data_IF_568378871107
#
_entry.id   IF_568378871107
#
_cell.length_a   1.000
_cell.length_b   1.000
_cell.length_c   1.000
_cell.angle_alpha   90.00
_cell.angle_beta   90.00
_cell.angle_gamma   90.00
#
_symmetry.space_group_name_H-M   'P 1'
#
loop_
_entity.id
_entity.type
_entity.pdbx_description
1 polymer ?
#
# COMPACT_ATOMS: atom_id res chain seq x y z
N UNK A 1 -0.15 10.95 5.82
CA UNK A 1 -0.08 10.10 4.29
C UNK A 1 0.51 9.03 4.39
N UNK A 2 0.64 7.86 3.23
CA UNK A 2 0.83 6.66 2.95
C UNK A 2 1.61 6.31 2.10
N UNK A 3 2.72 5.56 2.02
CA UNK A 3 3.77 5.17 0.69
C UNK A 3 3.19 4.13 0.29
N UNK A 4 3.30 4.22 -1.60
CA UNK A 4 2.69 2.78 -2.47
C UNK A 4 4.66 2.27 -2.56
N UNK A 5 5.22 2.65 -1.64
CA UNK A 5 6.23 1.68 -2.29
C UNK A 5 7.12 1.30 -0.84
N UNK A 6 8.20 0.71 -0.51
CA UNK A 6 8.81 0.26 0.59
C UNK A 6 10.36 0.68 0.79
N UNK A 7 10.68 0.48 1.87
CA UNK A 7 12.11 0.96 2.35
C UNK A 7 12.86 -0.88 2.71
N UNK A 8 14.05 -0.77 2.84
CA UNK A 8 14.72 0.55 2.52
C UNK A 8 15.37 0.56 0.79
N UNK A 9 14.47 -0.31 0.03
CA UNK A 9 15.00 -0.48 -1.60
C UNK A 9 14.51 0.91 -2.24
N UNK A 10 13.21 1.49 -1.96
CA UNK A 10 11.99 2.25 -2.47
C UNK A 10 11.61 1.69 -3.67
N UNK A 11 11.65 0.27 -3.76
CA UNK A 11 10.73 -0.02 -4.61
C UNK A 11 9.23 0.10 -4.35
N UNK A 12 8.76 0.33 -6.22
CA UNK A 12 7.42 0.38 -5.85
C UNK A 12 6.51 -0.61 -5.91
N UNK A 13 4.94 -0.46 -5.18
CA UNK A 13 4.17 -1.24 -4.96
C UNK A 13 3.91 -2.57 -5.90
N UNK A 14 3.79 -1.80 -7.46
CA UNK A 14 3.79 -2.58 -8.49
C UNK A 14 4.61 -3.53 -8.49
N UNK A 15 5.67 -2.93 -8.07
CA UNK A 15 7.07 -3.86 -9.13
C UNK A 15 7.25 -4.93 -7.39
N UNK A 16 6.62 -4.75 -6.54
CA UNK A 16 6.60 -5.79 -5.56
C UNK A 16 5.61 -7.03 -5.45
N UNK A 17 4.62 -6.49 -6.18
CA UNK A 17 3.57 -7.52 -6.79
C UNK A 17 3.98 -8.61 -7.91
N UNK A 18 5.09 -7.44 -8.74
CA UNK A 18 4.95 -8.56 -9.88
C UNK A 18 6.18 -9.68 -9.36
N UNK A 19 6.58 -9.22 -8.07
CA UNK A 19 7.74 -10.27 -7.64
C UNK A 19 7.20 -11.29 -6.30
N UNK A 20 5.93 -11.15 -6.35
CA UNK A 20 5.12 -11.94 -4.96
C UNK A 20 3.90 -11.33 -5.04
N UNK A 21 2.38 -11.93 -6.39
CA UNK A 21 1.84 -11.83 -6.17
C UNK A 21 0.80 -11.85 -4.98
N UNK A 22 1.02 -12.42 -3.81
CA UNK A 22 -0.10 -12.05 -3.10
C UNK A 22 0.77 -11.23 -1.82
N UNK A 23 1.60 -10.53 -2.15
CA UNK A 23 2.40 -9.30 -1.26
C UNK A 23 1.85 -8.31 -1.06
N UNK A 24 0.32 -8.31 -1.60
CA UNK A 24 -0.51 -7.26 -1.08
C UNK A 24 -1.57 -7.89 0.20
N UNK A 25 -1.33 -8.96 0.87
CA UNK A 25 -2.39 -9.64 1.83
C UNK A 25 -1.20 -8.91 3.30
N UNK A 26 0.40 -8.63 2.59
CA UNK A 26 1.34 -8.59 4.29
C UNK A 26 1.90 -7.35 3.90
N UNK A 27 3.10 -7.08 4.62
CA UNK A 27 3.96 -5.40 4.81
C UNK A 27 5.22 -5.60 4.89
N UNK A 28 5.99 -6.93 4.41
CA UNK A 28 7.18 -7.24 3.76
C UNK A 28 7.68 -8.23 3.38
N UNK A 29 8.43 -8.03 2.38
CA UNK A 29 9.00 -9.02 1.13
C UNK A 29 10.39 -8.97 1.76
N UNK A 30 11.39 -10.41 1.26
CA UNK A 30 12.61 -9.91 1.24
C UNK A 30 13.07 -10.11 -0.33
N UNK A 31 13.69 -9.18 -0.62
CA UNK A 31 14.50 -8.57 -1.47
C UNK A 31 15.98 -9.13 -1.75
N UNK A 32 16.03 -10.29 -2.33
CA UNK A 32 17.60 -10.95 -2.19
C UNK A 32 18.13 -10.90 -1.15
N UNK A 33 17.79 -11.26 -0.05
CA UNK A 33 18.31 -10.83 1.37
C UNK A 33 18.44 -9.69 2.05
N UNK A 34 17.44 -8.78 1.55
CA UNK A 34 16.85 -7.45 1.68
C UNK A 34 15.52 -7.21 2.64
N UNK A 35 15.19 -7.50 3.82
CA UNK A 35 13.87 -7.24 3.93
C UNK A 35 13.61 -6.03 3.83
N UNK A 36 12.58 -5.67 2.86
CA UNK A 36 11.73 -4.63 2.49
C UNK A 36 10.36 -4.68 3.10
N UNK A 37 9.81 -3.42 3.68
CA UNK A 37 8.78 -3.28 4.60
C UNK A 37 7.83 -2.57 3.57
N UNK A 38 6.69 -2.45 3.50
CA UNK A 38 5.95 -0.95 2.61
C UNK A 38 4.37 -1.60 3.46
N UNK A 39 3.30 -1.06 2.82
CA UNK A 39 1.86 -0.95 3.46
C UNK A 39 0.92 -1.79 2.70
N UNK A 40 0.73 -3.02 2.33
CA UNK A 40 -0.32 -3.86 2.09
C UNK A 40 -1.47 -3.36 2.40
N UNK A 41 -2.90 -3.96 1.85
CA UNK A 41 -4.16 -3.67 1.62
C UNK A 41 -4.66 -3.27 2.96
N UNK A 42 -4.33 -4.16 3.72
CA UNK A 42 -5.09 -4.50 5.10
C UNK A 42 -4.92 -3.20 6.14
N UNK A 43 -3.36 -2.89 5.85
CA UNK A 43 -2.49 -1.77 6.41
C UNK A 43 -2.88 -0.49 6.17
N UNK A 44 -3.05 -0.06 5.07
CA UNK A 44 -4.05 0.76 3.96
C UNK A 44 -5.21 1.04 4.88
N UNK A 45 -6.08 0.06 4.68
CA UNK A 45 -7.53 0.33 5.26
C UNK A 45 -7.55 0.64 6.46
N UNK A 46 -6.62 0.34 7.81
CA UNK A 46 -6.80 0.68 8.93
C UNK A 46 -5.91 1.86 9.24
N UNK A 47 -5.16 2.70 8.14
CA UNK A 47 -4.99 3.91 8.39
C UNK A 47 -5.90 4.81 7.54
N UNK A 48 -6.68 4.24 6.44
CA UNK A 48 -7.64 5.65 6.00
C UNK A 48 -8.54 5.39 6.89
N UNK A 49 -9.38 4.73 7.73
CA UNK A 49 -10.17 4.49 8.35
C UNK A 49 -9.50 5.24 9.86
N UNK A 50 -8.42 4.63 10.41
CA UNK A 50 -8.18 5.82 11.44
C UNK A 50 -8.24 7.22 10.60
N UNK A 51 -7.51 7.40 10.21
CA UNK A 51 -7.74 9.12 8.86
C UNK A 51 -9.08 9.99 9.16
N UNK A 52 -9.69 8.89 8.46
CA UNK A 52 -11.27 9.18 8.56
C UNK A 52 -11.94 9.80 9.71
N UNK A 53 -11.88 8.95 10.62
CA UNK A 53 -12.05 9.01 12.38
C UNK A 53 -11.56 10.32 12.76
N UNK A 54 -10.08 10.49 12.23
CA UNK A 54 -9.86 11.79 13.09
C UNK A 54 -8.75 12.42 12.41
N UNK A 55 -8.82 12.88 11.09
CA UNK A 55 -8.44 13.87 10.22
C UNK A 55 -9.20 14.07 9.15
N UNK A 56 -8.74 15.53 8.66
CA UNK A 56 -9.50 15.96 7.66
C UNK A 56 -9.19 15.21 5.99
N UNK A 57 -8.44 13.87 6.05
CA UNK A 57 -8.12 13.26 4.71
C UNK A 57 -6.79 12.18 4.80
N UNK A 58 -6.58 11.87 3.84
CA UNK A 58 -5.34 10.79 3.33
C UNK A 58 -4.97 11.34 2.18
N UNK A 59 -3.73 11.29 2.68
CA UNK A 59 -2.26 11.20 1.15
C UNK A 59 -1.84 10.15 1.17
N UNK A 60 -1.40 10.13 -0.44
CA UNK A 60 -0.39 8.88 -0.84
C UNK A 60 0.57 9.34 -1.81
N UNK A 61 1.65 8.48 -1.73
CA UNK A 61 2.40 8.68 -2.72
C UNK A 61 3.70 7.55 -2.87
N UNK A 62 3.39 7.45 -4.23
CA UNK A 62 2.98 8.08 -5.08
C UNK A 62 1.86 7.26 -6.24
N UNK A 63 0.73 8.09 -6.80
CA UNK A 63 -0.41 7.20 -7.71
C UNK A 63 0.31 6.19 -8.99
N UNK A 64 1.47 6.27 -9.60
CA UNK A 64 1.50 5.39 -10.42
C UNK A 64 2.69 4.35 -9.85
N UNK A 65 2.83 4.16 -8.79
CA UNK A 65 3.76 3.32 -8.06
C UNK A 65 2.41 2.31 -7.19
N UNK A 66 1.13 2.24 -7.75
CA UNK A 66 0.07 1.44 -7.74
C UNK A 66 -0.35 0.41 -8.57
N UNK A 67 -0.52 -0.91 -8.67
CA UNK A 67 -1.77 -1.78 -9.15
C UNK A 67 -2.66 -1.55 -9.65
N UNK A 68 -2.73 -1.93 -11.04
CA UNK A 68 -4.15 -1.75 -11.83
C UNK A 68 -5.46 -2.40 -11.24
N UNK A 69 -4.79 -4.05 -10.64
CA UNK A 69 -5.65 -4.97 -10.04
C UNK A 69 -6.23 -4.26 -9.16
N UNK A 70 -7.57 -4.06 -9.19
CA UNK A 70 -8.71 -2.93 -8.28
C UNK A 70 -8.52 -3.89 -7.06
N UNK A 71 -8.60 -5.32 -6.96
CA UNK A 71 -8.51 -6.04 -5.77
C UNK A 71 -7.41 -6.11 -4.67
N UNK A 72 -6.37 -4.96 -5.29
CA UNK A 72 -5.20 -5.27 -4.66
C UNK A 72 -4.62 -3.79 -4.68
N UNK A 73 -4.74 -2.65 -5.30
CA UNK A 73 -5.05 -1.71 -5.14
C UNK A 73 -4.81 -1.08 -4.21
N UNK A 74 -4.21 0.12 -4.00
CA UNK A 74 -3.93 0.64 -2.67
C UNK A 74 -4.84 2.14 -2.49
N UNK A 75 -4.81 2.42 -3.74
CA UNK A 75 -5.50 3.72 -4.27
C UNK A 75 -7.11 3.25 -4.05
N UNK A 76 -7.87 2.15 -4.51
CA UNK A 76 -9.21 1.46 -4.21
C UNK A 76 -9.45 1.21 -3.09
N UNK A 77 -8.17 0.54 -2.23
CA UNK A 77 -7.97 0.52 -0.44
C UNK A 77 -8.98 1.75 0.11
N UNK A 78 -8.17 2.95 -0.51
CA UNK A 78 -8.58 4.10 0.40
C UNK A 78 -9.62 4.30 -0.04
N UNK A 79 -10.30 4.87 -1.37
CA UNK A 79 -11.52 5.39 -1.95
C UNK A 79 -12.57 4.32 -1.38
N UNK A 80 -12.36 3.03 -0.80
CA UNK A 80 -13.29 1.83 -0.49
C UNK A 80 -14.07 2.55 0.82
N UNK A 81 -13.05 2.33 2.11
CA UNK A 81 -12.65 2.64 3.27
C UNK A 81 -13.36 4.34 4.19
N UNK A 82 -12.37 5.73 2.40
CA UNK A 82 -13.27 6.76 2.78
C UNK A 82 -14.27 6.92 2.66
N UNK A 83 -14.92 5.85 1.68
CA UNK A 83 -16.50 6.26 1.29
C UNK A 83 -17.76 5.50 2.47
N UNK A 84 -17.13 4.74 2.78
CA UNK A 84 -18.11 4.01 4.22
C UNK A 84 -18.29 4.55 4.98
#
# INVERSE_FOLDING_TARGET
>A
GVPFYGRPSWIAYDEILKIDPNAFDTDIIDLNGTKVYYNGVDTIRKKTKWAKENLGGIMFWEVSQDVMEKSKSLQQAIADEASL
#
